data_IF_163322981331
#
_entry.id   IF_163322981331
#
_cell.length_a   1.000
_cell.length_b   1.000
_cell.length_c   1.000
_cell.angle_alpha   90.00
_cell.angle_beta   90.00
_cell.angle_gamma   90.00
#
_symmetry.space_group_name_H-M   'P 1'
#
loop_
_entity.id
_entity.type
_entity.pdbx_description
1 polymer ?
#
# COMPACT_ATOMS: atom_id res chain seq x y z
N UNK A 1 -6.78 -18.08 4.30
CA UNK A 1 -5.72 -17.06 4.40
C UNK A 1 -4.22 -17.13 3.96
N UNK A 2 -3.89 -16.16 3.19
CA UNK A 2 -2.39 -16.26 2.76
C UNK A 2 -1.52 -15.24 3.58
N UNK A 3 -0.48 -16.01 3.34
CA UNK A 3 0.56 -15.24 4.49
C UNK A 3 1.62 -15.20 3.22
N UNK A 4 2.41 -14.02 3.56
CA UNK A 4 3.64 -13.25 2.66
C UNK A 4 4.79 -12.80 3.54
N UNK A 5 6.21 -13.31 3.39
CA UNK A 5 7.16 -12.81 3.75
C UNK A 5 8.21 -11.92 2.90
N UNK A 6 8.40 -10.95 3.12
CA UNK A 6 8.95 -10.42 2.43
C UNK A 6 9.99 -9.38 3.49
N UNK A 7 11.42 -9.28 2.82
CA UNK A 7 12.33 -8.94 3.32
C UNK A 7 13.42 -7.56 3.25
N UNK A 8 12.67 -6.71 2.37
CA UNK A 8 12.71 -5.69 1.91
C UNK A 8 11.65 -4.99 0.81
N UNK A 9 11.90 -3.54 1.10
CA UNK A 9 10.90 -2.41 0.69
C UNK A 9 10.69 -2.75 -0.38
N UNK A 10 11.47 -2.71 -1.50
CA UNK A 10 10.90 -3.14 -2.83
C UNK A 10 10.30 -4.60 -3.12
N UNK A 11 10.29 -5.79 -2.19
CA UNK A 11 9.49 -6.68 -2.33
C UNK A 11 8.21 -6.24 -1.09
N UNK A 12 7.53 -5.35 -0.59
CA UNK A 12 6.90 -5.24 0.17
C UNK A 12 6.08 -4.40 -0.81
N UNK A 13 6.93 -3.39 -1.87
CA UNK A 13 6.28 -2.66 -3.10
C UNK A 13 5.75 -3.46 -4.24
N UNK A 14 6.03 -3.88 -4.60
CA UNK A 14 6.13 -5.63 -5.65
C UNK A 14 5.09 -6.14 -5.09
N UNK A 15 4.46 -6.27 -3.56
CA UNK A 15 3.11 -7.28 -2.96
C UNK A 15 2.41 -6.54 -3.07
N UNK A 16 2.30 -5.17 -2.99
CA UNK A 16 1.51 -3.98 -3.57
C UNK A 16 0.98 -4.04 -4.40
N UNK A 17 1.82 -3.55 -5.25
CA UNK A 17 1.45 -4.07 -6.84
C UNK A 17 0.51 -4.99 -7.19
N UNK A 18 0.70 -6.26 -6.91
CA UNK A 18 0.61 -7.43 -6.88
C UNK A 18 -1.38 -7.31 -6.43
N UNK A 19 -1.26 -7.08 -5.20
CA UNK A 19 -2.81 -6.12 -4.78
C UNK A 19 -3.39 -5.65 -5.42
N UNK A 20 -2.70 -4.68 -6.15
CA UNK A 20 -3.93 -3.80 -6.84
C UNK A 20 -4.65 -4.44 -8.16
N UNK A 21 -4.33 -5.53 -8.56
CA UNK A 21 -4.32 -6.11 -10.20
C UNK A 21 -5.67 -7.22 -9.50
N UNK A 22 -6.10 -6.84 -8.03
CA UNK A 22 -7.14 -7.87 -7.54
C UNK A 22 -8.01 -7.12 -6.64
N UNK A 23 -8.05 -5.83 -7.10
CA UNK A 23 -8.70 -4.55 -6.12
C UNK A 23 -10.03 -4.18 -7.59
N UNK A 24 -10.75 -4.08 -7.13
CA UNK A 24 -12.05 -3.52 -7.84
C UNK A 24 -12.80 -1.80 -7.18
N UNK A 25 -13.29 -1.50 -8.32
CA UNK A 25 -14.27 -0.01 -7.65
C UNK A 25 -14.76 -0.40 -6.26
N UNK A 26 -14.87 0.43 -5.33
CA UNK A 26 -15.38 0.32 -4.37
C UNK A 26 -14.89 -0.56 -3.01
N UNK A 27 -13.62 -1.24 -3.59
CA UNK A 27 -13.07 -2.12 -2.56
C UNK A 27 -12.95 -1.29 -1.56
N UNK A 28 -12.49 -1.37 0.18
CA UNK A 28 -12.02 -0.93 1.10
C UNK A 28 -11.31 -2.03 1.97
N UNK A 29 -9.75 -1.75 1.68
CA UNK A 29 -8.20 -1.88 2.12
C UNK A 29 -8.17 -1.21 4.01
N UNK A 30 -8.31 -2.44 4.79
CA UNK A 30 -7.85 -2.18 6.13
C UNK A 30 -6.02 -2.32 6.25
N UNK A 31 -5.07 -1.53 6.45
CA UNK A 31 -4.28 -1.40 6.88
C UNK A 31 -3.74 -1.41 8.34
N UNK A 32 -3.35 -2.58 8.93
CA UNK A 32 -2.82 -2.44 10.45
C UNK A 32 -1.90 -2.90 10.25
N UNK A 33 -0.82 -2.06 11.18
CA UNK A 33 0.58 -2.70 12.10
C UNK A 33 1.24 -1.32 12.89
N UNK A 34 2.55 -1.56 13.49
CA UNK A 34 2.93 -1.19 14.46
C UNK A 34 4.08 0.18 13.46
N UNK A 35 4.24 1.37 14.09
CA UNK A 35 5.31 2.17 14.09
C UNK A 35 6.19 1.73 12.80
N UNK A 36 6.60 2.15 11.49
CA UNK A 36 7.71 1.51 11.16
C UNK A 36 7.83 0.27 10.24
N UNK A 37 6.29 -0.76 10.09
CA UNK A 37 5.86 -1.98 10.10
C UNK A 37 5.82 -1.81 8.62
N UNK A 38 6.32 -0.89 7.61
CA UNK A 38 6.55 -0.96 6.35
C UNK A 38 4.70 -0.40 5.70
N UNK A 39 3.60 -0.37 6.35
CA UNK A 39 2.21 0.01 5.90
C UNK A 39 2.44 0.93 4.53
N UNK A 40 3.04 1.98 4.92
CA UNK A 40 3.65 3.36 3.45
C UNK A 40 4.15 2.61 2.81
N UNK A 41 4.73 1.89 2.83
CA UNK A 41 5.74 0.85 1.65
C UNK A 41 4.77 0.48 0.79
N UNK A 42 4.44 -0.67 1.60
CA UNK A 42 2.53 -1.42 0.96
C UNK A 42 1.93 -0.49 -0.01
N UNK A 43 1.07 0.54 0.77
CA UNK A 43 0.72 1.50 -0.15
C UNK A 43 1.16 2.23 -1.02
N UNK A 44 2.08 2.40 -1.00
CA UNK A 44 3.08 3.08 -2.51
C UNK A 44 2.63 1.81 -3.25
N UNK A 45 3.34 0.58 -3.05
CA UNK A 45 3.38 0.07 -4.17
C UNK A 45 1.39 -0.63 -4.81
N UNK A 46 0.58 -0.42 -3.91
CA UNK A 46 -0.86 -0.58 -4.65
C UNK A 46 -0.98 0.79 -5.26
N UNK A 47 -0.55 1.89 -5.00
CA UNK A 47 -1.40 3.26 -5.27
C UNK A 47 -0.43 2.79 -7.16
N UNK A 48 1.01 2.70 -6.91
CA UNK A 48 1.71 2.45 -8.23
C UNK A 48 1.44 1.31 -9.64
N UNK A 49 0.72 0.23 -8.25
CA UNK A 49 -0.31 -0.79 -9.15
C UNK A 49 -1.18 -0.46 -9.92
N UNK A 50 -2.31 0.59 -9.63
CA UNK A 50 -3.09 1.22 -10.05
C UNK A 50 -3.25 2.14 -10.79
N UNK A 51 -1.97 2.71 -11.25
CA UNK A 51 -1.36 3.45 -12.30
C UNK A 51 -1.24 5.17 -11.63
N UNK A 52 -1.25 5.41 -10.58
CA UNK A 52 -0.69 6.08 -9.44
C UNK A 52 0.53 7.28 -9.60
N UNK A 53 0.65 8.19 -10.48
CA UNK A 53 1.59 8.77 -10.30
C UNK A 53 2.22 10.22 -9.16
N UNK A 54 1.36 9.84 -8.11
CA UNK A 54 1.37 11.14 -7.33
C UNK A 54 2.23 10.79 -6.05
N UNK A 55 3.03 11.50 -5.56
CA UNK A 55 3.83 11.23 -4.50
C UNK A 55 3.19 10.79 -3.32
N UNK A 56 3.08 9.54 -3.04
CA UNK A 56 2.32 8.57 -1.95
C UNK A 56 3.28 9.12 -0.38
N UNK A 57 2.71 9.46 0.34
CA UNK A 57 2.89 10.28 1.91
C UNK A 57 2.26 9.80 2.91
N UNK A 58 2.23 9.39 4.10
CA UNK A 58 1.73 9.29 5.37
C UNK A 58 0.60 10.22 5.56
N UNK A 59 -0.52 10.15 5.80
CA UNK A 59 -1.46 11.45 5.89
C UNK A 59 -1.80 11.57 7.53
N UNK A 60 -0.59 11.45 8.12
CA UNK A 60 0.14 11.18 10.23
C UNK A 60 -0.55 12.13 10.71
N UNK A 61 -0.78 13.89 10.08
CA UNK A 61 -1.44 14.74 10.66
C UNK A 61 -2.56 15.21 9.68
N UNK A 62 -2.22 15.07 8.39
CA UNK A 62 -3.57 15.34 7.52
C UNK A 62 -4.94 14.44 7.31
N UNK A 63 -4.94 13.17 8.26
CA UNK A 63 -5.74 12.46 8.28
C UNK A 63 -6.16 11.69 7.34
N UNK A 64 -6.30 12.07 6.06
CA UNK A 64 -6.55 11.80 4.73
C UNK A 64 -5.93 12.52 3.66
N UNK A 65 -5.32 11.50 2.76
CA UNK A 65 -5.17 11.64 1.46
C UNK A 65 -5.81 11.18 0.40
N UNK A 66 -6.36 11.54 -0.43
CA UNK A 66 -7.08 11.19 -2.12
C UNK A 66 -5.97 11.89 -3.34
N UNK A 67 -5.93 10.68 -3.87
CA UNK A 67 -5.03 10.22 -4.74
C UNK A 67 -6.05 9.99 -6.30
#
# INVERSE_FOLDING_TARGET
MQEYITKNESETNALGEKIAGLLNQGDILAVTGELGSGKTALVKGIAKGLKIDDHITSPTFTLVHSY
#
